data_IF_356158278747
#
_entry.id   IF_356158278747
#
_cell.length_a   1.000
_cell.length_b   1.000
_cell.length_c   1.000
_cell.angle_alpha   90.00
_cell.angle_beta   90.00
_cell.angle_gamma   90.00
#
_symmetry.space_group_name_H-M   'P 1'
#
loop_
_entity.id
_entity.type
_entity.pdbx_description
1 polymer ?
#
# COMPACT_ATOMS: atom_id res chain seq x y z
N UNK A 1 -8.02 11.67 -21.36
CA UNK A 1 -7.22 12.30 -21.33
C UNK A 1 -7.71 13.91 -20.71
N UNK A 2 -7.22 13.33 -19.46
CA UNK A 2 -8.08 14.35 -18.23
C UNK A 2 -6.85 14.54 -17.31
N UNK A 3 -6.27 16.02 -18.23
CA UNK A 3 -5.56 17.08 -17.77
C UNK A 3 -6.34 17.92 -16.97
N UNK A 4 -7.21 18.32 -16.94
CA UNK A 4 -7.62 19.95 -16.69
C UNK A 4 -7.98 20.13 -15.45
N UNK A 5 -8.32 19.13 -14.85
CA UNK A 5 -9.43 19.46 -13.47
C UNK A 5 -8.04 19.96 -12.50
N UNK A 6 -6.58 19.77 -12.47
CA UNK A 6 -6.13 20.21 -11.68
C UNK A 6 -5.60 21.47 -11.43
N UNK A 7 -5.05 21.97 -13.15
CA UNK A 7 -4.14 23.56 -13.15
C UNK A 7 -5.41 24.71 -12.65
N UNK A 8 -6.84 24.12 -13.15
CA UNK A 8 -7.51 24.98 -12.57
C UNK A 8 -7.83 25.63 -11.12
N UNK A 9 -7.63 24.26 -9.98
CA UNK A 9 -7.79 24.76 -8.63
C UNK A 9 -6.27 25.45 -8.04
N UNK A 10 -5.27 24.81 -8.66
CA UNK A 10 -4.08 25.70 -8.38
C UNK A 10 -3.81 27.44 -8.49
N UNK A 11 -4.49 27.50 -9.96
CA UNK A 11 -4.65 29.18 -9.87
C UNK A 11 -5.51 29.44 -9.30
N UNK A 12 -7.26 29.33 -8.88
CA UNK A 12 -7.56 29.70 -7.62
C UNK A 12 -6.90 29.60 -6.42
N UNK A 13 -6.36 29.03 -5.90
CA UNK A 13 -5.12 29.10 -4.81
C UNK A 13 -4.48 30.35 -4.65
N UNK A 14 -3.62 31.38 -5.55
CA UNK A 14 -3.01 32.14 -5.64
C UNK A 14 -3.85 33.40 -5.33
N UNK A 15 -4.97 33.95 -5.41
CA UNK A 15 -5.86 34.81 -5.41
C UNK A 15 -7.01 34.55 -4.03
N UNK A 16 -6.40 33.84 -3.51
CA UNK A 16 -7.14 34.03 -1.99
C UNK A 16 -6.94 34.96 -0.84
N UNK A 17 -8.25 35.75 -0.24
CA UNK A 17 -7.21 36.57 1.16
C UNK A 17 -6.41 35.90 1.93
N UNK A 18 -5.96 36.83 2.54
CA UNK A 18 -4.60 36.53 4.10
C UNK A 18 -5.40 35.94 4.70
N UNK A 19 -6.93 35.45 4.82
CA UNK A 19 -7.26 35.04 6.28
C UNK A 19 -7.76 33.36 5.81
N UNK A 20 -7.72 33.07 4.93
CA UNK A 20 -8.36 31.94 3.97
C UNK A 20 -7.72 30.96 4.74
N UNK A 21 -8.48 30.35 5.90
CA UNK A 21 -7.93 28.78 7.27
C UNK A 21 -8.48 27.68 5.92
N UNK A 22 -7.24 27.46 5.40
CA UNK A 22 -7.62 26.09 4.53
C UNK A 22 -8.19 24.68 5.26
N UNK A 23 -8.96 24.35 4.73
CA UNK A 23 -9.60 23.15 5.19
C UNK A 23 -9.16 21.86 5.04
N UNK A 24 -8.50 21.67 5.90
CA UNK A 24 -8.09 20.00 5.54
C UNK A 24 -8.88 19.19 4.89
N UNK A 25 -8.08 19.20 3.56
CA UNK A 25 -9.06 17.73 2.62
C UNK A 25 -9.00 16.36 3.34
N UNK A 26 -9.19 15.30 2.81
CA UNK A 26 -9.49 13.59 3.32
C UNK A 26 -7.96 13.47 2.75
N UNK A 27 -7.18 14.31 1.77
CA UNK A 27 -5.85 13.33 0.99
C UNK A 27 -4.68 14.41 2.49
N UNK A 28 -4.95 15.53 2.95
CA UNK A 28 -3.94 16.33 3.77
C UNK A 28 -4.06 14.97 5.20
N UNK A 29 -5.32 14.68 5.43
CA UNK A 29 -5.62 13.92 6.80
C UNK A 29 -4.90 12.32 6.73
N UNK A 30 -4.83 11.74 5.20
CA UNK A 30 -4.50 10.62 4.66
C UNK A 30 -2.71 10.28 5.08
N UNK A 31 -2.47 12.11 4.43
CA UNK A 31 -0.75 12.06 4.22
C UNK A 31 -0.35 12.48 5.98
N UNK A 32 -0.98 13.21 6.76
CA UNK A 32 -0.63 13.76 8.15
C UNK A 32 -0.59 12.32 8.91
N UNK A 33 -1.47 11.02 8.70
CA UNK A 33 -1.77 9.99 9.54
C UNK A 33 -1.41 8.72 8.63
N UNK A 34 -0.47 9.18 7.89
CA UNK A 34 0.44 7.53 6.65
C UNK A 34 1.25 6.83 7.69
N UNK A 35 1.12 5.87 8.26
CA UNK A 35 1.94 4.90 9.06
C UNK A 35 3.18 4.92 8.13
N UNK A 36 4.52 5.59 8.69
CA UNK A 36 5.64 4.92 8.49
C UNK A 36 5.84 3.45 8.27
N UNK A 37 5.81 3.04 6.91
CA UNK A 37 5.75 1.48 6.92
C UNK A 37 7.11 1.50 6.23
N UNK A 38 7.64 0.78 7.13
CA UNK A 38 9.38 0.38 6.27
C UNK A 38 9.05 -1.22 6.08
N UNK A 39 9.95 -1.48 4.73
CA UNK A 39 9.72 -2.71 4.09
C UNK A 39 11.01 -3.18 4.05
N UNK A 40 12.10 -2.40 4.27
CA UNK A 40 13.16 -3.20 4.07
C UNK A 40 13.98 -4.20 4.75
N UNK A 41 13.28 -4.71 5.00
CA UNK A 41 13.05 -6.29 6.17
C UNK A 41 12.16 -7.36 6.14
N UNK A 42 11.04 -7.27 5.56
CA UNK A 42 10.26 -7.75 5.26
C UNK A 42 10.63 -9.00 4.87
N UNK A 43 11.37 -9.81 4.19
CA UNK A 43 11.15 -11.11 3.85
C UNK A 43 12.92 -11.09 3.81
N UNK A 44 12.62 -12.44 4.45
CA UNK A 44 14.10 -12.83 4.79
C UNK A 44 14.61 -13.57 3.44
N UNK A 45 16.30 -13.51 3.54
CA UNK A 45 17.12 -13.57 2.33
C UNK A 45 16.72 -14.57 1.62
N UNK A 46 16.52 -15.99 2.16
CA UNK A 46 16.19 -17.24 1.43
C UNK A 46 14.98 -16.95 0.82
N UNK A 47 13.86 -15.99 1.09
CA UNK A 47 12.69 -16.09 0.27
C UNK A 47 12.82 -16.09 -1.13
N UNK A 48 12.03 -17.40 -1.54
CA UNK A 48 12.16 -17.59 -3.00
C UNK A 48 13.48 -18.07 -3.56
N UNK A 49 14.54 -18.55 -2.64
CA UNK A 49 15.74 -19.30 -3.66
C UNK A 49 15.68 -20.56 -4.07
N UNK A 50 14.82 -21.14 -2.59
CA UNK A 50 14.63 -22.99 -3.08
C UNK A 50 12.78 -23.39 -3.84
N UNK A 51 12.94 -24.22 -4.24
CA UNK A 51 11.29 -24.55 -5.29
C UNK A 51 10.55 -24.67 -4.35
N UNK A 52 9.14 -24.17 -3.97
CA UNK A 52 8.08 -23.96 -3.45
C UNK A 52 7.09 -22.88 -3.68
N UNK A 53 6.43 -22.77 -2.57
CA UNK A 53 5.20 -21.63 -2.53
C UNK A 53 5.75 -21.07 -1.56
N UNK A 54 5.45 -19.45 -1.10
CA UNK A 54 5.33 -18.61 -0.05
C UNK A 54 4.22 -18.09 -0.69
N UNK A 55 3.31 -17.51 0.94
CA UNK A 55 2.06 -17.43 0.84
C UNK A 55 2.17 -16.43 2.28
N UNK A 56 1.86 -15.02 1.83
CA UNK A 56 2.06 -14.18 3.02
C UNK A 56 0.17 -13.61 3.26
N UNK A 57 0.00 -13.23 4.31
CA UNK A 57 -1.65 -12.62 3.88
C UNK A 57 -1.23 -10.82 4.72
N UNK A 58 -2.10 -9.85 4.01
CA UNK A 58 -1.56 -8.48 4.72
C UNK A 58 -2.56 -8.69 5.62
N UNK A 59 -2.06 -8.08 7.01
CA UNK A 59 -1.96 -7.69 8.22
C UNK A 59 -1.79 -6.49 8.44
N UNK A 60 -2.30 -5.24 8.99
CA UNK A 60 -2.54 -3.76 9.24
C UNK A 60 -1.09 -3.02 8.40
N UNK A 61 -1.31 -3.83 6.72
CA UNK A 61 -0.40 -3.05 5.77
C UNK A 61 1.30 -4.31 6.00
N UNK A 62 1.80 -4.68 6.69
CA UNK A 62 2.48 -5.48 6.58
C UNK A 62 2.60 -7.04 6.43
N UNK A 63 2.76 -7.48 5.27
CA UNK A 63 2.75 -9.39 4.87
C UNK A 63 3.51 -10.41 6.25
N UNK A 64 2.48 -11.11 6.64
CA UNK A 64 2.88 -11.89 7.54
C UNK A 64 2.54 -13.77 6.86
N UNK A 65 3.47 -14.18 7.32
CA UNK A 65 3.72 -15.67 6.47
C UNK A 65 3.03 -16.36 6.78
N UNK A 66 1.93 -17.07 6.38
CA UNK A 66 0.78 -18.16 6.31
C UNK A 66 1.11 -19.38 6.33
N UNK A 67 0.41 -19.77 7.39
CA UNK A 67 0.52 -21.11 7.58
C UNK A 67 0.30 -22.48 6.11
N UNK A 68 1.12 -23.08 6.09
CA UNK A 68 1.19 -23.98 5.44
C UNK A 68 -0.18 -24.69 4.78
N UNK A 69 -0.72 -25.16 6.48
CA UNK A 69 -1.93 -26.25 6.30
C UNK A 69 -3.01 -24.95 5.98
N UNK A 70 -2.88 -23.65 5.62
CA UNK A 70 -4.12 -22.81 5.16
C UNK A 70 -4.02 -22.50 3.75
N UNK A 71 -2.74 -22.62 3.14
CA UNK A 71 -2.56 -22.91 1.45
C UNK A 71 -3.76 -23.25 0.88
N UNK A 72 -4.37 -22.36 0.20
CA UNK A 72 -5.34 -22.48 -0.81
C UNK A 72 -6.99 -22.36 -0.09
N UNK A 73 -6.67 -21.71 1.58
CA UNK A 73 -8.18 -21.05 1.91
C UNK A 73 -7.72 -19.79 2.46
N UNK A 74 -8.36 -18.95 1.12
CA UNK A 74 -8.14 -17.85 1.11
C UNK A 74 -10.18 -16.77 1.46
N UNK A 75 -9.64 -15.87 2.23
CA UNK A 75 -10.98 -14.80 2.94
C UNK A 75 -11.13 -13.73 2.26
N UNK A 76 -12.39 -13.30 1.79
CA UNK A 76 -12.64 -12.95 0.35
C UNK A 76 -12.23 -11.29 0.61
N UNK A 77 -12.43 -11.02 1.85
CA UNK A 77 -12.05 -9.56 2.46
C UNK A 77 -11.01 -9.19 2.99
N UNK A 78 -9.51 -10.09 2.66
CA UNK A 78 -8.08 -9.98 2.94
C UNK A 78 -7.16 -9.97 1.55
N UNK A 79 -6.05 -9.77 1.78
CA UNK A 79 -5.29 -9.33 0.90
C UNK A 79 -4.11 -10.72 0.74
N UNK A 80 -3.62 -11.04 -0.32
CA UNK A 80 -2.63 -12.18 -0.07
C UNK A 80 -1.26 -11.74 -1.13
N UNK A 81 -0.06 -12.29 -0.96
CA UNK A 81 1.26 -12.19 -1.57
C UNK A 81 1.46 -13.85 -1.66
N UNK A 82 1.53 -13.97 -3.04
CA UNK A 82 1.95 -15.56 -3.18
C UNK A 82 2.86 -15.38 -4.43
N UNK A 83 4.17 -16.11 -3.63
CA UNK A 83 5.41 -16.44 -4.44
C UNK A 83 5.87 -17.82 -5.03
N UNK A 84 5.90 -18.29 -6.52
CA UNK A 84 6.21 -19.12 -6.87
C UNK A 84 7.23 -19.75 -7.29
N UNK A 85 8.24 -20.42 -6.62
CA UNK A 85 9.89 -20.58 -7.56
C UNK A 85 9.66 -21.76 -8.16
N UNK A 86 10.30 -21.76 -9.11
CA UNK A 86 10.41 -23.43 -9.99
C UNK A 86 12.37 -23.05 -10.61
N UNK A 87 12.73 -24.32 -10.80
CA UNK A 87 13.58 -24.36 -11.68
C UNK A 87 13.21 -24.43 -12.93
N UNK A 88 14.30 -23.80 -13.34
CA UNK A 88 14.18 -23.83 -15.20
C UNK A 88 15.19 -25.00 -15.61
#
# INVERSE_FOLDING_TARGET
>A
MSHIAGAARDQLEHELPTDYVKVPTWKDKMEQQKPHLDYSEVFDEDVGQDEGIWVWEIENFYPSILDSSMHGHFYDADCYLILRTRRV
#
